data_IF_248579165076
#
_entry.id   IF_248579165076
#
_cell.length_a   1.000
_cell.length_b   1.000
_cell.length_c   1.000
_cell.angle_alpha   90.00
_cell.angle_beta   90.00
_cell.angle_gamma   90.00
#
_symmetry.space_group_name_H-M   'P 1'
#
loop_
_entity.id
_entity.type
_entity.pdbx_description
1 polymer ?
#
# COMPACT_ATOMS: atom_id res chain seq x y z
N UNK A 1 -6.86 1.98 -11.83
CA UNK A 1 -6.18 2.20 -12.74
C UNK A 1 -6.25 3.91 -12.67
N UNK A 2 -4.80 4.35 -13.58
CA UNK A 2 -4.81 5.64 -13.25
C UNK A 2 -5.40 5.96 -14.86
N UNK A 3 -5.78 7.20 -15.17
CA UNK A 3 -6.29 7.85 -16.20
C UNK A 3 -6.06 9.21 -15.92
N UNK A 4 -5.47 9.96 -17.19
CA UNK A 4 -5.61 11.48 -17.07
C UNK A 4 -6.98 12.65 -17.21
N UNK A 5 -6.87 12.89 -16.30
CA UNK A 5 -9.08 13.81 -16.50
C UNK A 5 -9.05 14.61 -17.89
N UNK A 6 -8.25 14.98 -18.58
CA UNK A 6 -8.27 15.88 -20.02
C UNK A 6 -7.90 15.69 -21.25
N UNK A 7 -7.39 14.12 -21.14
CA UNK A 7 -7.06 13.47 -22.74
C UNK A 7 -6.47 11.87 -21.89
N UNK A 8 -6.57 11.27 -23.01
CA UNK A 8 -6.06 9.91 -23.32
C UNK A 8 -4.74 9.72 -22.77
N UNK A 9 -4.27 8.68 -21.90
CA UNK A 9 -2.81 8.27 -21.60
C UNK A 9 -2.25 7.38 -22.59
N UNK A 10 -1.44 8.41 -23.29
CA UNK A 10 -0.20 7.72 -24.07
C UNK A 10 0.04 6.48 -23.98
N UNK A 11 0.35 5.55 -24.84
CA UNK A 11 1.72 4.15 -24.41
C UNK A 11 3.06 4.82 -23.84
N UNK A 12 3.50 5.83 -24.50
CA UNK A 12 4.85 6.57 -23.80
C UNK A 12 4.60 6.86 -22.74
N UNK A 13 3.49 7.80 -22.39
CA UNK A 13 3.18 8.50 -21.00
C UNK A 13 2.72 7.21 -20.17
N UNK A 14 2.53 6.09 -20.23
CA UNK A 14 2.02 5.29 -19.52
C UNK A 14 3.63 4.70 -19.00
N UNK A 15 4.26 4.55 -19.83
CA UNK A 15 6.13 3.86 -19.77
C UNK A 15 6.41 4.95 -19.35
N UNK A 16 6.30 6.49 -19.01
CA UNK A 16 7.06 7.20 -18.70
C UNK A 16 6.40 7.44 -17.31
N UNK A 17 5.24 7.08 -16.94
CA UNK A 17 4.69 6.83 -15.74
C UNK A 17 5.25 6.25 -14.55
N UNK A 18 4.85 4.60 -15.71
CA UNK A 18 5.48 3.43 -15.35
C UNK A 18 7.04 3.24 -14.35
N UNK A 19 8.02 4.58 -14.83
CA UNK A 19 9.19 4.56 -14.08
C UNK A 19 9.26 5.31 -12.94
N UNK A 20 8.20 6.18 -12.49
CA UNK A 20 7.97 6.66 -11.28
C UNK A 20 7.18 6.28 -10.44
N UNK A 21 6.22 5.11 -10.86
CA UNK A 21 5.69 4.60 -9.45
C UNK A 21 6.63 3.01 -9.70
N UNK A 22 7.65 2.21 -10.49
CA UNK A 22 7.76 1.49 -10.06
C UNK A 22 9.00 0.44 -8.74
N UNK A 23 9.66 1.95 -9.07
CA UNK A 23 10.25 2.01 -7.46
C UNK A 23 9.40 2.50 -6.18
N UNK A 24 8.59 2.93 -6.13
CA UNK A 24 7.34 2.41 -5.11
C UNK A 24 6.59 1.39 -4.77
N UNK A 25 6.40 0.37 -6.22
CA UNK A 25 5.91 -0.32 -5.57
C UNK A 25 6.13 -1.57 -4.44
N UNK A 26 7.50 -1.51 -4.19
CA UNK A 26 7.52 -1.99 -2.57
C UNK A 26 6.58 -1.50 -1.25
N UNK A 27 6.73 -0.17 -1.62
CA UNK A 27 6.45 0.48 -0.60
C UNK A 27 4.82 0.41 -0.41
N UNK A 28 4.18 0.35 -1.82
CA UNK A 28 2.50 0.19 -2.12
C UNK A 28 2.34 -1.39 -1.25
N UNK A 29 2.92 -2.53 -2.00
CA UNK A 29 2.91 -3.77 -1.79
C UNK A 29 2.67 -3.70 0.10
N UNK A 30 3.91 -3.33 0.99
CA UNK A 30 3.71 -3.08 2.51
C UNK A 30 2.33 -2.40 2.69
N UNK A 31 2.28 -1.09 2.19
CA UNK A 31 0.91 -0.71 2.84
C UNK A 31 -0.11 -1.19 2.01
N UNK A 32 0.12 -1.61 1.10
CA UNK A 32 -1.68 -2.55 0.45
C UNK A 32 -1.53 -3.64 0.75
N UNK A 33 -0.79 -4.56 1.91
CA UNK A 33 -1.10 -6.08 2.34
C UNK A 33 -2.07 -6.45 3.31
N UNK A 34 -2.56 -7.41 3.08
CA UNK A 34 -3.77 -7.59 3.63
C UNK A 34 -4.34 -9.15 3.77
N UNK A 35 -3.45 -10.04 3.46
CA UNK A 35 -4.10 -11.58 3.32
C UNK A 35 -3.46 -12.34 4.17
N UNK A 36 -2.67 -12.06 5.60
CA UNK A 36 -1.96 -12.85 6.44
C UNK A 36 -2.63 -14.01 6.68
N UNK A 37 -3.91 -14.53 6.45
CA UNK A 37 -4.20 -15.77 6.53
C UNK A 37 -4.66 -16.35 5.02
N UNK A 38 -3.94 -18.10 5.38
CA UNK A 38 -3.91 -18.71 4.04
C UNK A 38 -4.66 -20.09 4.55
N UNK A 39 -5.47 -20.44 3.29
CA UNK A 39 -5.20 -22.33 3.58
C UNK A 39 -6.39 -22.32 4.84
N UNK A 40 -6.82 -21.46 5.45
CA UNK A 40 -7.13 -21.44 6.99
C UNK A 40 -6.34 -21.60 8.03
N UNK A 41 -4.89 -20.85 7.47
CA UNK A 41 -3.82 -21.13 8.85
C UNK A 41 -3.51 -19.60 9.00
N UNK A 42 -3.00 -18.81 9.68
CA UNK A 42 -2.18 -18.00 10.23
C UNK A 42 -1.00 -17.96 9.30
N UNK A 43 -0.59 -17.26 8.72
CA UNK A 43 0.96 -17.12 7.85
C UNK A 43 2.12 -16.13 8.66
N UNK A 44 3.07 -16.33 8.93
CA UNK A 44 4.10 -15.29 8.90
C UNK A 44 4.23 -14.38 8.05
N UNK A 45 3.59 -14.72 6.77
CA UNK A 45 3.37 -13.72 5.52
C UNK A 45 2.23 -12.54 5.92
N UNK A 46 2.47 -10.77 5.24
CA UNK A 46 1.85 -9.65 5.19
C UNK A 46 0.56 -10.10 3.82
N UNK A 47 1.22 -10.63 2.67
CA UNK A 47 0.16 -10.93 1.65
C UNK A 47 0.53 -12.20 1.34
N UNK A 48 -0.27 -12.77 1.13
CA UNK A 48 -0.34 -14.18 0.60
C UNK A 48 -0.47 -14.04 -0.92
N UNK A 49 -1.98 -13.46 -1.01
CA UNK A 49 -1.82 -13.31 -2.58
C UNK A 49 -0.94 -12.75 -3.12
N UNK A 50 0.03 -11.76 -3.04
CA UNK A 50 1.35 -11.51 -3.67
C UNK A 50 2.10 -12.19 -3.62
N UNK A 51 2.79 -13.25 -2.70
CA UNK A 51 3.78 -14.12 -3.07
C UNK A 51 3.21 -15.16 -3.66
N UNK A 52 2.20 -16.40 -3.58
CA UNK A 52 1.68 -16.83 -4.15
C UNK A 52 1.49 -16.30 -6.04
N UNK A 53 0.79 -15.10 -6.04
CA UNK A 53 0.68 -15.20 -7.24
C UNK A 53 2.12 -14.26 -8.26
N UNK A 54 3.40 -14.05 -7.52
CA UNK A 54 4.43 -13.25 -8.18
C UNK A 54 4.46 -13.82 -9.17
N UNK A 55 5.17 -15.28 -9.52
CA UNK A 55 5.06 -15.97 -10.39
C UNK A 55 3.71 -16.33 -11.71
N UNK A 56 2.38 -15.09 -11.85
CA UNK A 56 1.59 -15.90 -12.63
C UNK A 56 0.44 -14.58 -12.71
N UNK A 57 0.39 -14.06 -11.70
CA UNK A 57 -0.61 -12.36 -11.31
C UNK A 57 -0.09 -11.22 -11.45
N UNK A 58 1.26 -11.25 -10.53
CA UNK A 58 2.19 -10.00 -10.55
C UNK A 58 3.48 -10.64 -10.52
N UNK A 59 3.47 -11.00 -11.60
CA UNK A 59 5.20 -11.10 -12.56
C UNK A 59 5.98 -9.55 -12.46
N UNK A 60 7.39 -9.43 -12.09
CA UNK A 60 7.63 -8.41 -12.08
C UNK A 60 7.99 -7.84 -13.19
N UNK A 61 8.28 -6.30 -13.50
CA UNK A 61 8.68 -5.74 -15.10
C UNK A 61 9.48 -5.43 -14.46
N UNK A 62 10.45 -4.98 -15.93
CA UNK A 62 12.06 -3.65 -15.48
C UNK A 62 11.24 -2.79 -15.61
N UNK A 63 12.25 -1.37 -15.03
CA UNK A 63 12.10 -0.26 -15.03
C UNK A 63 11.79 0.04 -16.34
N UNK A 64 10.78 0.84 -17.26
CA UNK A 64 10.57 1.10 -18.51
C UNK A 64 10.18 -0.07 -19.60
N UNK A 65 9.54 -1.07 -19.11
CA UNK A 65 9.02 -2.47 -19.84
C UNK A 65 7.48 -2.50 -19.34
N UNK A 66 6.88 -1.17 -20.37
CA UNK A 66 5.05 -1.71 -20.10
C UNK A 66 4.39 -2.69 -21.39
N UNK A 67 4.33 -3.27 -20.79
CA UNK A 67 3.29 -4.60 -21.60
C UNK A 67 1.98 -4.46 -21.56
N UNK A 68 1.64 -4.97 -22.70
CA UNK A 68 0.12 -5.41 -22.32
C UNK A 68 -0.52 -6.90 -21.86
N UNK A 69 0.39 -7.21 -21.04
CA UNK A 69 -0.01 -9.03 -20.35
C UNK A 69 -0.27 -8.55 -18.98
N UNK A 70 -1.73 -9.29 -18.48
CA UNK A 70 -2.44 -8.75 -17.31
C UNK A 70 -1.79 -9.62 -16.38
N UNK A 71 -0.49 -10.44 -16.62
CA UNK A 71 -0.30 -10.85 -14.90
C UNK A 71 0.91 -10.23 -14.50
N UNK A 72 1.09 -8.84 -15.54
CA UNK A 72 2.55 -8.14 -15.04
C UNK A 72 1.56 -7.34 -14.10
N UNK A 73 2.81 -6.76 -13.09
CA UNK A 73 2.27 -5.47 -12.08
C UNK A 73 1.90 -4.42 -12.45
N UNK A 74 2.67 -4.26 -13.28
CA UNK A 74 2.09 -2.48 -14.20
C UNK A 74 1.72 -2.96 -15.53
N UNK A 75 0.82 -2.78 -16.18
CA UNK A 75 0.19 -3.47 -17.10
C UNK A 75 -0.61 -1.44 -17.65
N UNK A 76 -0.15 -1.43 -18.98
CA UNK A 76 -1.00 -0.34 -20.12
C UNK A 76 -2.31 -1.07 -20.43
N UNK A 77 -3.35 -0.90 -20.27
CA UNK A 77 -4.27 -1.21 -20.92
C UNK A 77 -4.86 0.16 -22.22
N UNK A 78 -5.14 -0.43 -23.14
CA UNK A 78 -5.16 0.30 -24.83
C UNK A 78 -6.42 0.99 -24.72
N UNK A 79 -7.39 0.76 -23.79
CA UNK A 79 -8.45 1.57 -23.79
C UNK A 79 -9.65 0.99 -24.78
N UNK A 80 -10.98 0.99 -24.86
CA UNK A 80 -11.98 1.08 -25.97
C UNK A 80 -12.85 1.53 -26.01
N UNK A 81 -13.86 1.80 -26.78
CA UNK A 81 -14.78 2.66 -26.97
C UNK A 81 -15.66 3.28 -25.68
N UNK A 82 -16.15 2.06 -24.58
CA UNK A 82 -16.10 2.69 -23.11
C UNK A 82 -15.36 2.91 -22.08
N UNK A 83 -13.97 2.37 -22.03
CA UNK A 83 -12.86 2.87 -20.97
C UNK A 83 -11.86 3.59 -21.85
N UNK A 84 -11.32 4.54 -21.07
CA UNK A 84 -10.33 5.55 -21.95
C UNK A 84 -8.85 4.21 -21.29
N UNK A 85 -8.00 4.95 -21.69
CA UNK A 85 -6.67 4.01 -21.89
C UNK A 85 -6.36 4.22 -20.68
N UNK A 86 -5.68 3.17 -19.89
CA UNK A 86 -5.29 3.15 -18.37
C UNK A 86 -3.97 2.25 -18.34
N UNK A 87 -2.85 2.66 -17.24
CA UNK A 87 -1.41 2.50 -16.38
C UNK A 87 -2.50 1.99 -15.06
N UNK A 88 -2.72 0.40 -15.38
CA UNK A 88 -2.97 -0.47 -14.05
C UNK A 88 -2.04 -0.81 -13.10
N UNK A 89 -2.25 -0.72 -12.21
CA UNK A 89 -1.16 -1.53 -10.59
C UNK A 89 -1.85 -2.40 -10.30
N UNK A 90 -1.56 -3.54 -10.41
CA UNK A 90 -2.22 -4.58 -9.84
C UNK A 90 -1.77 -5.33 -8.19
N UNK A 91 -0.52 -4.87 -7.68
CA UNK A 91 0.06 -5.33 -6.45
C UNK A 91 -0.72 -5.57 -5.37
N UNK A 92 -1.63 -4.43 -4.81
CA UNK A 92 -2.48 -4.32 -3.69
C UNK A 92 -3.14 -5.66 -4.26
N UNK A 93 -3.63 -5.59 -2.17
CA UNK A 93 -4.59 -6.80 -1.92
C UNK A 93 -5.85 -5.70 -1.83
N UNK A 94 -7.05 -6.46 -1.51
CA UNK A 94 -8.24 -5.96 -1.26
C UNK A 94 -8.23 -5.67 -0.62
N UNK A 95 -8.91 -4.44 0.32
CA UNK A 95 -8.47 -3.76 1.46
C UNK A 95 -9.83 -2.86 1.95
N UNK A 96 -9.99 -2.90 3.35
CA UNK A 96 -10.85 -1.99 3.73
C UNK A 96 -10.77 -0.23 3.53
N UNK A 97 -11.57 0.70 3.23
CA UNK A 97 -12.10 1.67 2.35
C UNK A 97 -10.76 2.58 2.52
N UNK A 98 -10.03 2.57 4.12
CA UNK A 98 -9.50 3.54 4.28
C UNK A 98 -8.20 3.82 4.39
N UNK A 99 -7.31 2.06 3.94
CA UNK A 99 -6.59 1.74 3.47
C UNK A 99 -6.29 1.88 2.10
N UNK A 100 -7.44 1.86 1.41
CA UNK A 100 -7.29 2.11 0.15
C UNK A 100 -7.27 3.49 -0.32
N UNK A 101 -7.65 4.34 0.45
CA UNK A 101 -7.70 5.58 -0.35
C UNK A 101 -6.21 6.24 0.46
N UNK A 102 -5.86 5.56 1.58
CA UNK A 102 -4.49 6.30 2.00
C UNK A 102 -3.50 5.63 0.62
N UNK A 103 -3.76 4.48 0.16
CA UNK A 103 -2.46 3.85 -0.83
C UNK A 103 -3.06 4.89 -2.38
N UNK A 104 -3.82 4.92 -2.78
CA UNK A 104 -4.40 5.94 -3.50
C UNK A 104 -3.91 6.94 -3.17
N UNK A 105 -3.69 7.96 -2.34
CA UNK A 105 -2.85 9.34 -2.10
C UNK A 105 -1.44 9.30 -2.24
N UNK A 106 -0.56 7.96 -1.42
CA UNK A 106 0.45 7.70 -2.32
C UNK A 106 0.85 7.40 -4.20
N UNK A 107 -0.32 6.42 -4.40
CA UNK A 107 -0.73 6.62 -6.12
C UNK A 107 -0.49 8.18 -6.85
N UNK A 108 -1.43 8.67 -6.10
CA UNK A 108 -1.76 9.84 -6.60
C UNK A 108 -0.48 11.45 -6.48
N UNK A 109 0.08 11.13 -5.23
CA UNK A 109 1.99 11.74 -5.13
C UNK A 109 2.01 11.94 -6.36
N UNK A 110 2.49 10.54 -6.68
CA UNK A 110 3.55 9.72 -7.34
C UNK A 110 3.10 10.55 -8.93
N UNK A 111 1.85 10.46 -9.21
CA UNK A 111 1.23 10.86 -10.69
C UNK A 111 0.84 12.21 -10.91
N UNK A 112 0.85 13.09 -9.62
CA UNK A 112 1.27 14.53 -10.05
C UNK A 112 2.44 14.89 -9.82
N UNK A 113 3.04 14.57 -9.27
CA UNK A 113 4.96 14.90 -9.46
C UNK A 113 5.82 14.40 -11.07
N UNK A 114 4.62 13.14 -11.70
CA UNK A 114 5.12 12.67 -12.98
C UNK A 114 4.24 14.29 -13.94
N UNK A 115 3.38 14.73 -13.71
CA UNK A 115 2.75 15.73 -14.33
C UNK A 115 3.57 17.08 -13.86
N UNK A 116 4.18 17.48 -13.12
CA UNK A 116 5.04 18.46 -13.05
C UNK A 116 6.10 18.61 -13.77
N UNK A 117 6.45 17.37 -14.24
CA UNK A 117 7.41 17.21 -14.96
C UNK A 117 8.81 17.08 -14.07
N UNK A 118 8.76 16.99 -12.78
CA UNK A 118 9.74 16.57 -12.00
C UNK A 118 10.15 15.19 -11.94
N UNK A 119 11.60 14.89 -11.61
CA UNK A 119 12.13 13.64 -11.69
C UNK A 119 11.69 12.75 -10.58
N UNK A 120 11.54 11.68 -10.72
CA UNK A 120 11.52 10.39 -9.61
C UNK A 120 11.89 10.60 -8.52
N UNK A 121 11.72 10.26 -7.26
CA UNK A 121 11.76 10.60 -6.01
C UNK A 121 13.10 9.62 -5.42
N UNK A 122 13.15 8.56 -6.52
CA UNK A 122 14.03 7.04 -5.91
C UNK A 122 14.18 6.47 -7.46
N UNK A 123 15.69 5.82 -7.20
CA UNK A 123 16.23 5.08 -8.24
C UNK A 123 16.69 3.69 -7.33
N UNK A 124 16.33 2.87 -7.66
CA UNK A 124 16.38 1.50 -7.46
C UNK A 124 17.57 0.94 -8.52
N UNK A 125 18.51 -0.53 -8.05
CA UNK A 125 18.47 -1.37 -8.66
C UNK A 125 17.28 -2.41 -9.20
N UNK A 126 17.32 -2.92 -10.39
CA UNK A 126 16.32 -3.76 -10.64
C UNK A 126 16.50 -5.35 -9.79
N UNK A 127 18.02 -5.69 -9.25
CA UNK A 127 18.05 -6.66 -7.74
C UNK A 127 17.68 -6.22 -6.54
N UNK A 128 17.66 -4.64 -6.44
CA UNK A 128 17.07 -4.48 -5.07
C UNK A 128 15.63 -4.50 -5.37
N UNK A 129 14.92 -4.35 -5.96
CA UNK A 129 13.74 -4.19 -6.47
C UNK A 129 13.08 -5.52 -6.24
N UNK A 130 13.57 -6.49 -6.97
CA UNK A 130 13.03 -8.06 -7.01
C UNK A 130 13.10 -8.62 -5.24
N UNK A 131 14.38 -7.77 -5.02
CA UNK A 131 14.24 -8.19 -3.51
C UNK A 131 13.17 -7.70 -2.08
N UNK A 132 13.28 -6.00 -2.55
CA UNK A 132 12.45 -5.58 -1.79
C UNK A 132 10.92 -5.90 -1.85
N UNK A 133 10.09 -6.04 -3.13
CA UNK A 133 8.84 -6.36 -3.26
C UNK A 133 8.62 -7.75 -2.14
N UNK A 134 9.52 -8.78 -2.34
CA UNK A 134 9.61 -9.95 -1.91
C UNK A 134 9.52 -9.61 -0.52
N UNK A 135 10.01 -8.81 0.18
CA UNK A 135 10.46 -8.33 1.37
C UNK A 135 9.27 -7.77 2.18
N UNK A 136 8.81 -6.39 1.51
CA UNK A 136 7.36 -6.12 1.34
C UNK A 136 6.45 -7.03 1.50
N UNK A 137 5.94 -8.02 0.75
CA UNK A 137 4.82 -9.23 0.43
C UNK A 137 4.64 -9.63 1.88
N UNK A 138 6.24 -10.25 2.34
CA UNK A 138 6.58 -10.94 3.39
C UNK A 138 6.36 -10.41 4.82
N UNK A 139 6.93 -9.04 5.23
CA UNK A 139 6.73 -8.18 6.40
C UNK A 139 5.87 -6.97 6.43
N UNK A 140 5.24 -6.69 5.11
CA UNK A 140 3.71 -5.40 5.35
C UNK A 140 4.88 -4.15 5.75
N UNK A 141 4.65 -3.18 6.52
CA UNK A 141 5.46 -2.67 6.84
C UNK A 141 6.36 -2.53 7.66
N UNK A 142 6.79 -4.09 8.31
CA UNK A 142 8.10 -4.47 8.96
C UNK A 142 9.27 -4.68 7.84
N UNK A 143 9.16 -4.34 6.91
CA UNK A 143 9.83 -4.73 5.76
C UNK A 143 11.07 -3.73 5.78
N UNK A 144 12.26 -4.05 5.15
CA UNK A 144 13.08 -3.07 5.07
C UNK A 144 13.20 -2.77 3.32
N UNK A 145 13.14 -1.46 3.33
CA UNK A 145 13.00 -1.03 1.12
C UNK A 145 14.04 -0.10 0.98
N UNK A 146 14.70 -0.48 -0.12
CA UNK A 146 15.61 0.69 -0.56
C UNK A 146 15.51 2.24 -1.24
N UNK A 147 15.83 2.97 -0.24
CA UNK A 147 15.73 4.61 -0.82
C UNK A 147 17.12 4.65 -1.66
N UNK A 148 17.44 5.44 -2.34
CA UNK A 148 18.52 5.99 -3.15
C UNK A 148 19.60 4.54 -3.02
N UNK A 149 19.40 3.37 -3.37
CA UNK A 149 20.05 2.40 -2.82
C UNK A 149 20.35 1.91 -1.05
N UNK A 150 20.16 2.94 -0.02
CA UNK A 150 20.41 2.24 1.35
C UNK A 150 19.01 1.85 1.81
N UNK A 151 18.94 0.78 2.36
CA UNK A 151 18.06 -0.36 2.70
C UNK A 151 17.30 0.51 4.44
N UNK A 152 16.33 0.81 4.39
CA UNK A 152 16.49 1.66 5.53
C UNK A 152 14.29 1.03 6.02
N UNK A 153 14.18 0.70 7.39
CA UNK A 153 12.74 0.27 7.62
C UNK A 153 11.76 0.96 6.70
N UNK A 154 10.25 0.45 6.18
CA UNK A 154 9.03 0.63 5.49
C UNK A 154 8.59 2.05 6.19
N UNK A 155 8.51 2.14 7.34
CA UNK A 155 8.00 3.69 7.92
C UNK A 155 9.40 4.54 7.54
N UNK A 156 10.38 4.77 8.03
CA UNK A 156 11.41 5.68 7.17
C UNK A 156 11.27 6.09 6.01
N UNK A 157 11.11 5.25 4.63
CA UNK A 157 11.35 5.40 3.72
C UNK A 157 9.39 5.65 3.06
N UNK A 158 8.85 5.95 4.04
CA UNK A 158 7.43 6.45 4.02
C UNK A 158 7.40 7.68 4.74
N UNK A 159 8.01 8.11 5.71
CA UNK A 159 8.35 9.53 5.89
C UNK A 159 9.48 10.22 4.58
N UNK A 160 10.57 9.32 4.35
CA UNK A 160 10.77 10.00 3.16
C UNK A 160 10.19 10.37 1.93
N UNK A 161 9.29 9.32 1.45
CA UNK A 161 8.18 9.49 0.86
C UNK A 161 7.15 10.85 0.77
N UNK A 162 6.44 10.93 2.04
CA UNK A 162 5.71 11.95 2.20
C UNK A 162 6.91 13.51 1.93
N UNK A 163 7.97 13.47 2.39
CA UNK A 163 8.50 14.60 2.43
C UNK A 163 9.15 15.15 1.13
N UNK A 164 9.59 13.70 0.28
CA UNK A 164 9.89 14.07 -1.23
C UNK A 164 8.47 13.99 -2.09
N UNK A 165 7.41 13.86 -1.44
CA UNK A 165 6.18 14.63 -1.94
C UNK A 165 5.40 15.55 -1.44
N UNK A 166 5.47 16.57 -0.61
CA UNK A 166 5.04 17.18 0.37
C UNK A 166 4.13 18.27 -0.62
N UNK A 167 4.43 18.89 -2.02
CA UNK A 167 3.96 19.73 -2.67
C UNK A 167 2.78 18.98 -3.10
N UNK A 168 2.59 18.07 -3.63
CA UNK A 168 1.56 17.13 -4.06
C UNK A 168 0.58 16.18 -2.98
N UNK A 169 1.22 16.10 -1.78
CA UNK A 169 0.23 16.14 -0.48
C UNK A 169 -0.93 17.61 -0.26
N UNK A 170 0.19 18.24 0.01
CA UNK A 170 -0.37 19.36 0.03
C UNK A 170 -1.52 20.03 -1.08
N UNK A 171 -1.50 19.82 -2.36
CA UNK A 171 -2.38 19.75 -3.33
C UNK A 171 -3.85 18.66 -2.64
N UNK A 172 -3.99 17.88 -2.73
CA UNK A 172 -4.53 16.67 -2.80
C UNK A 172 -5.68 16.79 -1.52
N UNK A 173 -5.68 17.73 -0.85
CA UNK A 173 -7.17 18.10 0.78
C UNK A 173 -7.39 16.79 1.26
N UNK A 174 -6.04 16.43 1.51
CA UNK A 174 -6.45 14.97 2.17
C UNK A 174 -7.32 14.81 3.55
N UNK A 175 -8.43 14.21 3.82
CA UNK A 175 -8.64 14.39 5.16
C UNK A 175 -8.28 13.95 6.17
N UNK A 176 -8.28 14.24 7.18
CA UNK A 176 -7.07 14.37 8.42
C UNK A 176 -7.02 12.19 8.99
N UNK A 177 -8.44 11.39 8.65
CA UNK A 177 -8.96 10.33 9.23
C UNK A 177 -7.41 9.40 7.70
N UNK A 178 -7.08 10.52 6.88
CA UNK A 178 -6.16 9.31 5.91
C UNK A 178 -4.87 9.56 6.47
N UNK A 179 -4.96 11.12 6.92
CA UNK A 179 -3.50 11.13 7.67
C UNK A 179 -2.66 10.32 9.02
N UNK A 180 -4.04 10.16 9.49
CA UNK A 180 -4.10 9.05 11.04
C UNK A 180 -3.40 7.58 10.04
N UNK A 181 -4.31 7.25 8.95
CA UNK A 181 -4.21 5.69 8.07
C UNK A 181 -2.26 5.62 7.91
N UNK A 182 -1.92 7.11 7.48
CA UNK A 182 -0.47 7.17 7.33
C UNK A 182 0.28 7.13 8.65
N UNK A 183 -0.49 7.56 9.53
CA UNK A 183 0.31 7.08 11.38
C UNK A 183 0.40 6.27 11.36
N UNK A 184 -0.71 5.24 11.12
CA UNK A 184 -0.99 3.46 11.57
C UNK A 184 0.51 3.12 10.82
N UNK A 185 0.56 3.35 9.52
CA UNK A 185 1.91 2.92 8.61
C UNK A 185 2.98 3.11 9.45
N UNK A 186 3.44 4.22 9.47
CA UNK A 186 4.16 4.49 10.32
C UNK A 186 4.84 3.72 11.96
N UNK A 187 4.11 3.55 12.17
CA UNK A 187 3.87 2.46 13.85
C UNK A 187 3.32 0.78 13.23
N UNK A 188 3.41 0.64 11.86
CA UNK A 188 3.68 -0.76 11.00
C UNK A 188 2.19 -1.57 11.21
N UNK A 189 1.56 -0.37 11.25
CA UNK A 189 0.09 -0.78 11.76
C UNK A 189 -0.49 -0.63 10.32
N UNK A 190 -0.83 -1.95 9.31
CA UNK A 190 -1.63 -2.22 8.24
C UNK A 190 -2.83 -3.06 8.20
N UNK A 191 -3.37 -3.26 7.38
CA UNK A 191 -4.27 -4.20 7.32
C UNK A 191 -3.95 -6.16 7.71
N UNK A 192 -2.87 -5.86 6.95
CA UNK A 192 -2.30 -7.25 6.93
C UNK A 192 -2.33 -7.40 8.72
N UNK A 193 -1.88 -6.28 9.74
CA UNK A 193 -1.30 -6.20 11.13
C UNK A 193 -2.87 -6.63 11.75
N UNK A 194 -3.59 -5.75 11.45
CA UNK A 194 -4.98 -5.65 12.21
C UNK A 194 -5.57 -6.90 12.16
N UNK A 195 -5.94 -7.80 10.88
CA UNK A 195 -6.47 -9.00 10.61
C UNK A 195 -5.46 -10.54 11.47
N UNK A 196 -4.21 -10.13 11.33
CA UNK A 196 -3.82 -11.03 11.85
C UNK A 196 -3.48 -11.08 13.24
N UNK A 197 -4.05 -9.52 13.87
CA UNK A 197 -4.33 -9.68 15.65
C UNK A 197 -5.59 -10.29 15.65
N UNK A 198 -6.37 -9.75 15.18
CA UNK A 198 -7.76 -10.12 15.39
C UNK A 198 -7.77 -11.58 15.13
N UNK A 199 -7.35 -12.36 14.21
CA UNK A 199 -7.61 -14.14 13.78
C UNK A 199 -6.44 -14.42 15.41
N UNK A 200 -5.84 -14.22 15.50
CA UNK A 200 -4.61 -14.69 16.90
C UNK A 200 -5.50 -14.53 18.11
N UNK A 201 -6.34 -13.46 17.84
CA UNK A 201 -7.66 -13.11 19.26
C UNK A 201 -8.59 -14.22 19.04
N UNK A 202 -8.96 -14.53 18.05
CA UNK A 202 -9.94 -15.41 18.04
C UNK A 202 -9.65 -17.18 17.81
N UNK A 203 -8.01 -17.52 17.74
CA UNK A 203 -7.87 -18.68 17.92
C UNK A 203 -7.32 -18.85 19.37
N UNK A 204 -7.13 -17.90 20.06
CA UNK A 204 -6.81 -17.86 21.58
C UNK A 204 -8.09 -18.58 22.62
N UNK A 205 -9.05 -17.73 22.21
CA UNK A 205 -10.66 -17.41 22.92
C UNK A 205 -11.47 -18.67 22.30
N UNK A 206 -11.20 -19.24 20.92
CA UNK A 206 -11.89 -20.36 20.31
C UNK A 206 -11.32 -21.05 19.23
N UNK A 207 -10.52 -22.10 19.46
CA UNK A 207 -9.63 -22.85 18.99
C UNK A 207 -10.15 -23.54 17.96
N UNK A 208 -11.37 -24.19 18.10
CA UNK A 208 -11.96 -25.14 17.83
C UNK A 208 -12.98 -24.40 16.38
N UNK A 209 -13.61 -22.61 16.64
CA UNK A 209 -14.21 -21.97 16.06
C UNK A 209 -13.97 -20.85 15.69
N UNK A 210 -12.93 -20.45 15.84
CA UNK A 210 -12.36 -19.15 15.83
C UNK A 210 -12.65 -18.77 14.28
N UNK A 211 -12.63 -19.12 12.94
CA UNK A 211 -13.06 -18.82 11.56
C UNK A 211 -14.37 -18.30 12.02
N UNK A 212 -15.50 -19.28 12.44
CA UNK A 212 -16.66 -18.33 12.33
C UNK A 212 -16.76 -17.40 13.33
N UNK A 213 -16.16 -16.80 14.77
CA UNK A 213 -15.85 -15.76 15.41
C UNK A 213 -15.08 -14.74 14.72
N UNK A 214 -14.07 -15.01 14.52
CA UNK A 214 -13.28 -13.94 13.30
C UNK A 214 -14.48 -13.45 12.17
N UNK A 215 -14.99 -14.27 11.51
CA UNK A 215 -16.15 -13.90 10.41
C UNK A 215 -17.00 -12.75 10.94
N UNK A 216 -17.24 -13.35 12.15
CA UNK A 216 -18.69 -12.92 12.60
C UNK A 216 -18.48 -11.43 13.00
N UNK A 217 -17.45 -11.14 13.66
CA UNK A 217 -16.58 -9.98 13.98
C UNK A 217 -16.49 -9.23 13.18
N UNK A 218 -15.70 -9.74 12.14
CA UNK A 218 -14.92 -8.79 10.88
C UNK A 218 -16.03 -8.53 9.79
N UNK A 219 -17.40 -8.72 9.41
CA UNK A 219 -18.69 -8.89 9.30
C UNK A 219 -19.27 -7.58 9.72
N UNK A 220 -19.49 -8.21 11.02
CA UNK A 220 -19.78 -7.12 12.35
C UNK A 220 -19.05 -5.32 12.22
N UNK A 221 -18.00 -5.11 12.02
CA UNK A 221 -17.26 -4.20 11.82
C UNK A 221 -17.11 -3.70 10.18
N UNK A 222 -16.99 -4.15 9.08
CA UNK A 222 -16.92 -4.02 7.88
C UNK A 222 -18.82 -3.15 7.86
N UNK A 223 -19.90 -3.58 8.39
CA UNK A 223 -21.06 -3.12 8.25
C UNK A 223 -20.94 -1.98 9.43
N UNK A 224 -20.48 -1.26 10.48
CA UNK A 224 -19.93 -0.12 11.49
C UNK A 224 -19.33 1.01 10.28
N UNK A 225 -17.82 0.11 9.70
CA UNK A 225 -17.33 1.43 8.86
C UNK A 225 -17.85 1.85 8.07
N UNK A 226 -19.11 1.09 7.09
CA UNK A 226 -19.75 0.98 6.13
C UNK A 226 -20.75 2.28 5.98
N UNK A 227 -21.06 2.31 7.36
CA UNK A 227 -21.94 3.30 8.36
C UNK A 227 -21.44 4.65 8.48
N UNK A 228 -20.43 4.90 8.11
CA UNK A 228 -19.69 6.24 8.18
C UNK A 228 -18.77 6.02 9.56
N UNK A 229 -19.10 5.35 10.67
CA UNK A 229 -17.76 4.67 12.19
C UNK A 229 -16.44 4.91 11.54
N UNK A 230 -15.56 4.73 12.47
CA UNK A 230 -13.68 5.21 12.36
C UNK A 230 -13.17 3.75 11.82
N UNK A 231 -12.00 3.98 12.01
CA UNK A 231 -10.69 3.00 11.81
C UNK A 231 -11.00 1.97 13.11
N UNK A 232 -11.06 3.17 13.94
CA UNK A 232 -10.80 2.75 15.46
C UNK A 232 -12.14 1.94 16.22
N UNK A 233 -13.41 2.37 16.12
CA UNK A 233 -14.28 1.36 16.05
C UNK A 233 -14.27 0.03 15.18
N UNK A 234 -13.82 -0.06 13.74
CA UNK A 234 -13.73 -1.27 13.60
C UNK A 234 -12.73 -2.22 14.23
N UNK A 235 -11.45 -1.51 14.70
CA UNK A 235 -10.47 -2.05 15.76
C UNK A 235 -11.18 -2.66 16.53
N UNK A 236 -12.30 -1.72 17.05
CA UNK A 236 -12.86 -2.47 18.30
C UNK A 236 -13.57 -3.60 18.15
N UNK A 237 -14.34 -3.38 17.29
CA UNK A 237 -15.24 -4.22 16.85
C UNK A 237 -14.59 -5.83 16.56
N UNK A 238 -13.61 -5.71 16.13
CA UNK A 238 -12.54 -7.07 16.22
C UNK A 238 -12.05 -6.92 17.24
N UNK A 239 -12.17 -6.38 18.63
CA UNK A 239 -11.00 -6.81 19.85
C UNK A 239 -9.74 -6.66 20.10
N UNK A 240 -9.80 -5.63 18.68
CA UNK A 240 -7.81 -5.91 18.67
C UNK A 240 -7.46 -4.16 19.25
N UNK A 241 -5.98 -4.25 19.69
CA UNK A 241 -5.56 -2.84 20.47
C UNK A 241 -5.29 -1.96 18.80
N UNK A 242 -5.91 -0.55 19.35
CA UNK A 242 -5.30 0.15 18.20
C UNK A 242 -4.34 1.41 18.86
N UNK A 243 -3.22 1.36 17.62
CA UNK A 243 -2.35 2.30 18.44
C UNK A 243 -2.64 3.41 17.95
N UNK A 244 -2.40 4.46 19.48
CA UNK A 244 -2.53 5.57 19.12
C UNK A 244 -1.49 6.54 18.01
N UNK A 245 -2.04 7.66 17.83
CA UNK A 245 -1.37 8.32 16.91
C UNK A 245 -0.86 9.40 16.83
N UNK A 246 -1.13 10.03 18.09
CA UNK A 246 -1.86 11.36 18.53
C UNK A 246 0.25 12.30 18.18
N UNK A 247 1.02 11.45 18.68
CA UNK A 247 2.58 11.57 18.69
C UNK A 247 3.52 11.26 17.58
N UNK A 248 2.85 11.06 16.25
CA UNK A 248 3.23 10.42 14.85
C UNK A 248 3.19 11.25 13.59
N UNK A 249 4.32 11.81 13.70
CA UNK A 249 4.78 13.19 12.76
C UNK A 249 4.83 12.35 11.59
N UNK A 250 4.32 13.33 10.23
CA UNK A 250 4.75 12.27 8.84
C UNK A 250 5.58 13.00 8.30
N UNK A 251 6.43 12.38 7.17
CA UNK A 251 7.79 13.98 6.70
C UNK A 251 8.75 13.94 7.42
N UNK A 252 9.52 14.82 7.48
CA UNK A 252 10.60 14.89 8.05
C UNK A 252 10.83 15.85 9.27
N UNK A 253 10.15 15.21 11.02
CA UNK A 253 10.97 16.13 11.29
C UNK A 253 12.51 15.34 11.92
N UNK A 254 13.47 15.47 10.88
CA UNK A 254 14.95 15.18 11.92
C UNK A 254 15.01 16.40 12.82
N UNK A 255 15.45 16.06 13.99
CA UNK A 255 15.99 17.09 14.99
C UNK A 255 16.95 17.80 14.15
N UNK A 256 16.97 19.20 13.91
CA UNK A 256 18.24 19.60 14.68
C UNK A 256 18.14 19.20 16.24
N UNK A 257 18.78 18.15 16.38
CA UNK A 257 19.81 18.31 17.34
C UNK A 257 21.78 18.92 17.09
N UNK A 258 21.40 19.96 16.82
CA UNK A 258 22.49 20.96 17.02
C UNK A 258 21.70 21.98 17.28
N UNK A 259 21.94 22.69 18.39
CA UNK A 259 21.86 23.87 19.49
C UNK A 259 21.56 23.48 20.77
#
# INVERSE_FOLDING_TARGET
HISVANRKLTKQEATALSWHLHDQLPLLIATGANSPIWDKKVTGKASNRFLRGNTTYFTPTKRGDLTSVDTRELVYSKGRKTKPPTLEIRVFDSNIPEFVVANLCLVKAVCLRWLRGEAAANRMSHADYLLARTEAATKGMKARLPWKREWMPAPDYLDQFLWEHREEFDAMDIPEEIYEVLRLFKRRYNGARLIHDAVALAIREHPQTWQRRFAKRYRSGLSHLLSGNTLQDFAAELEVPFPSTERVWLGRKRGSIDE
#
